data_IF_778706978468
#
_entry.id   IF_778706978468
#
_cell.length_a   1.000
_cell.length_b   1.000
_cell.length_c   1.000
_cell.angle_alpha   90.00
_cell.angle_beta   90.00
_cell.angle_gamma   90.00
#
_symmetry.space_group_name_H-M   'P 1'
#
loop_
_entity.id
_entity.type
_entity.pdbx_description
1 polymer ?
#
# COMPACT_ATOMS: atom_id res chain seq x y z
N UNK A 1 2.89 36.30 -29.67
CA UNK A 1 1.59 36.01 -29.89
C UNK A 1 1.43 34.53 -29.83
N UNK A 2 1.80 33.55 -31.08
CA UNK A 2 1.61 32.23 -31.37
C UNK A 2 1.90 31.74 -29.90
N UNK A 3 3.55 31.08 -29.32
CA UNK A 3 4.13 31.45 -28.37
C UNK A 3 2.51 31.65 -26.97
N UNK A 4 2.24 32.72 -26.87
CA UNK A 4 1.40 32.80 -26.04
C UNK A 4 0.31 32.08 -26.07
N UNK A 5 -0.89 32.27 -27.09
CA UNK A 5 -1.58 31.11 -27.30
C UNK A 5 -1.54 29.94 -27.38
N UNK A 6 -0.32 29.27 -27.73
CA UNK A 6 -0.09 27.81 -27.84
C UNK A 6 0.01 27.64 -25.96
N UNK A 7 0.76 28.58 -24.94
CA UNK A 7 0.65 28.14 -23.78
C UNK A 7 -0.37 28.41 -23.18
N UNK A 8 -1.50 29.49 -23.67
CA UNK A 8 -2.65 28.97 -22.92
C UNK A 8 -3.77 28.34 -23.47
N UNK A 9 -3.81 27.70 -25.01
CA UNK A 9 -4.20 26.20 -24.91
C UNK A 9 -3.88 25.22 -24.01
N UNK A 10 -2.10 24.70 -23.92
CA UNK A 10 -1.95 24.18 -23.36
C UNK A 10 -2.34 24.24 -21.76
N UNK A 11 -2.18 25.13 -21.01
CA UNK A 11 -2.77 25.39 -19.57
C UNK A 11 -4.32 25.26 -19.69
N UNK A 12 -5.28 25.47 -20.50
CA UNK A 12 -7.04 24.87 -20.59
C UNK A 12 -6.79 23.67 -20.40
N UNK A 13 -6.17 22.88 -21.24
CA UNK A 13 -6.39 21.30 -21.53
C UNK A 13 -5.50 20.85 -20.07
N UNK A 14 -4.52 21.27 -19.21
CA UNK A 14 -3.93 20.68 -18.18
C UNK A 14 -4.96 21.16 -17.17
N UNK A 15 -5.46 21.93 -17.23
CA UNK A 15 -6.72 22.27 -15.97
C UNK A 15 -7.99 21.41 -15.99
N UNK A 16 -8.47 21.00 -17.70
CA UNK A 16 -9.16 20.19 -18.12
C UNK A 16 -9.09 18.75 -17.56
N UNK A 17 -7.69 18.50 -17.73
CA UNK A 17 -7.54 17.12 -17.24
C UNK A 17 -7.09 17.15 -15.35
N UNK A 18 -6.97 18.10 -14.96
CA UNK A 18 -6.49 18.00 -13.34
C UNK A 18 -8.39 18.29 -12.97
N UNK A 19 -9.46 18.86 -13.58
CA UNK A 19 -10.78 18.45 -13.61
C UNK A 19 -11.09 17.07 -13.54
N UNK A 20 -10.85 16.43 -14.72
CA UNK A 20 -11.30 14.55 -14.73
C UNK A 20 -10.77 14.11 -13.52
N UNK A 21 -9.19 14.14 -13.64
CA UNK A 21 -8.87 13.50 -12.62
C UNK A 21 -9.01 14.17 -10.69
N UNK A 22 -9.74 15.02 -10.89
CA UNK A 22 -10.35 15.25 -9.03
C UNK A 22 -11.62 14.96 -9.10
N UNK A 23 -12.28 14.99 -10.00
CA UNK A 23 -13.92 14.24 -10.04
C UNK A 23 -13.81 12.77 -9.80
N UNK A 24 -12.49 12.00 -10.56
CA UNK A 24 -12.38 10.59 -10.26
C UNK A 24 -11.61 10.18 -9.26
N UNK A 25 -10.89 10.87 -8.53
CA UNK A 25 -10.41 10.70 -6.95
C UNK A 25 -11.69 11.10 -6.26
N UNK A 26 -12.42 11.75 -6.33
CA UNK A 26 -13.41 12.37 -5.34
C UNK A 26 -14.42 10.80 -5.48
N UNK A 27 -15.37 10.24 -6.85
CA UNK A 27 -15.18 9.50 -7.22
C UNK A 27 -14.78 7.83 -6.01
N UNK A 28 -13.42 7.28 -5.99
CA UNK A 28 -12.77 6.55 -5.85
C UNK A 28 -13.32 6.82 -3.94
N UNK A 29 -13.32 7.92 -3.48
CA UNK A 29 -13.57 8.25 -2.31
C UNK A 29 -14.71 8.47 -1.34
N UNK A 30 -15.15 7.76 -2.82
CA UNK A 30 -16.88 7.55 -2.67
C UNK A 30 -17.49 8.94 -2.44
N UNK A 31 -17.69 10.30 -2.38
CA UNK A 31 -17.99 11.32 -2.17
C UNK A 31 -19.83 11.13 -2.92
N UNK A 32 -21.03 11.50 -2.39
CA UNK A 32 -22.26 10.82 -2.34
C UNK A 32 -22.65 11.68 -3.69
N UNK A 33 -22.47 12.87 -4.19
CA UNK A 33 -22.70 13.82 -5.24
C UNK A 33 -22.17 13.07 -6.31
N UNK A 34 -20.75 12.43 -6.81
CA UNK A 34 -20.33 11.71 -7.57
C UNK A 34 -21.18 10.72 -8.15
N UNK A 35 -21.39 9.60 -6.58
CA UNK A 35 -22.01 8.52 -6.65
C UNK A 35 -23.55 8.60 -7.09
N UNK A 36 -24.09 9.34 -6.60
CA UNK A 36 -25.87 9.82 -6.90
C UNK A 36 -25.81 9.82 -8.13
N UNK A 37 -25.22 10.60 -9.16
CA UNK A 37 -24.90 9.91 -10.78
C UNK A 37 -24.38 8.95 -11.77
N UNK A 38 -24.15 7.89 -10.94
CA UNK A 38 -23.70 7.43 -11.41
C UNK A 38 -24.79 5.55 -11.65
N UNK A 39 -24.43 4.83 -13.10
CA UNK A 39 -25.49 3.64 -13.30
C UNK A 39 -25.70 3.02 -12.07
N UNK A 40 -26.15 2.06 -11.66
CA UNK A 40 -25.93 0.50 -10.59
C UNK A 40 -25.27 -0.08 -11.13
N UNK A 41 -25.09 -0.19 -12.54
CA UNK A 41 -23.39 -0.86 -12.99
C UNK A 41 -22.05 -0.74 -12.57
N UNK A 42 -21.92 0.56 -12.91
CA UNK A 42 -20.81 1.92 -12.48
C UNK A 42 -20.40 1.37 -10.80
N UNK A 43 -21.64 1.44 -10.38
CA UNK A 43 -21.32 1.46 -8.56
C UNK A 43 -20.68 -0.15 -8.06
N UNK A 44 -21.32 -0.69 -8.62
CA UNK A 44 -20.47 -2.38 -9.08
C UNK A 44 -19.62 -2.92 -9.35
N UNK A 45 -19.11 -1.69 -10.47
CA UNK A 45 -17.72 -1.95 -10.79
C UNK A 45 -16.93 -1.52 -9.75
N UNK A 46 -17.01 0.28 -9.52
CA UNK A 46 -16.12 0.63 -8.29
C UNK A 46 -16.45 -0.11 -6.84
N UNK A 47 -17.50 -0.77 -6.52
CA UNK A 47 -17.47 -1.64 -4.95
C UNK A 47 -16.66 -2.29 -5.32
N UNK A 48 -16.20 -2.77 -6.80
CA UNK A 48 -14.89 -4.24 -6.86
C UNK A 48 -13.72 -3.66 -6.70
N UNK A 49 -13.62 -2.21 -7.27
CA UNK A 49 -12.39 -2.14 -7.54
C UNK A 49 -11.86 -1.39 -5.84
N UNK A 50 -12.53 -0.79 -5.36
CA UNK A 50 -12.56 -0.76 -4.06
C UNK A 50 -12.04 -1.52 -3.11
N UNK A 51 -12.61 -2.73 -2.89
CA UNK A 51 -12.25 -3.80 -2.63
C UNK A 51 -11.51 -4.56 -2.79
N UNK A 52 -10.76 -4.42 -3.88
CA UNK A 52 -9.79 -4.81 -4.57
C UNK A 52 -8.46 -4.08 -3.93
N UNK A 53 -8.69 -2.70 -4.06
CA UNK A 53 -7.76 -1.49 -3.51
C UNK A 53 -7.26 -1.82 -2.05
N UNK A 54 -8.47 -2.10 -0.99
CA UNK A 54 -8.53 -2.98 0.18
C UNK A 54 -7.55 -3.99 0.50
N UNK A 55 -8.06 -4.79 -0.21
CA UNK A 55 -7.14 -6.17 -0.27
C UNK A 55 -5.34 -5.57 -0.32
N UNK A 56 -5.28 -5.03 -1.49
CA UNK A 56 -3.61 -4.54 -1.99
C UNK A 56 -3.10 -3.73 -0.56
N UNK A 57 -4.09 -2.82 -0.05
CA UNK A 57 -3.45 -2.17 0.96
C UNK A 57 -3.28 -3.15 2.43
N UNK A 58 -4.11 -3.87 2.61
CA UNK A 58 -4.21 -4.79 3.68
C UNK A 58 -2.72 -5.52 3.63
N UNK A 59 -2.91 -5.95 2.13
CA UNK A 59 -1.68 -7.16 2.04
C UNK A 59 -0.27 -6.49 2.01
N UNK A 60 0.00 -5.23 1.94
CA UNK A 60 0.99 -4.39 2.15
C UNK A 60 1.24 -3.94 3.39
N UNK A 61 0.42 -3.74 4.41
CA UNK A 61 0.21 -4.04 5.99
C UNK A 61 0.78 -5.23 6.62
N UNK A 62 0.22 -6.40 6.40
CA UNK A 62 0.50 -7.64 6.62
C UNK A 62 1.87 -7.98 6.31
N UNK A 63 2.18 -7.85 4.82
CA UNK A 63 3.95 -7.82 4.48
C UNK A 63 4.88 -6.97 5.40
N UNK A 64 4.41 -5.73 6.16
CA UNK A 64 4.98 -4.69 6.91
C UNK A 64 5.23 -5.33 8.51
N UNK A 65 4.05 -5.83 8.99
CA UNK A 65 4.17 -6.21 10.33
C UNK A 65 3.74 -7.26 10.68
N UNK A 66 3.88 -8.47 9.74
CA UNK A 66 3.73 -10.04 10.24
C UNK A 66 4.65 -10.64 10.00
N UNK A 67 4.95 -11.67 10.90
CA UNK A 67 6.16 -12.51 10.44
C UNK A 67 6.21 -13.33 8.90
N UNK A 68 7.37 -13.07 8.29
CA UNK A 68 7.49 -13.40 6.90
C UNK A 68 7.59 -15.11 6.60
N UNK A 69 7.17 -15.36 7.79
CA UNK A 69 7.52 -17.00 7.93
C UNK A 69 6.20 -17.53 8.12
N UNK A 70 5.71 -17.39 9.22
CA UNK A 70 4.02 -17.91 10.15
C UNK A 70 2.91 -17.16 9.25
N UNK A 71 3.33 -15.72 8.81
CA UNK A 71 2.09 -14.78 8.49
C UNK A 71 1.04 -14.46 9.42
N UNK A 72 1.11 -14.97 10.80
CA UNK A 72 -0.05 -14.95 11.50
C UNK A 72 0.46 -13.89 12.45
N UNK A 73 1.43 -13.98 13.15
CA UNK A 73 2.25 -13.45 14.38
C UNK A 73 2.41 -12.07 13.67
N UNK A 74 3.11 -11.05 14.79
CA UNK A 74 3.73 -9.80 14.29
C UNK A 74 5.42 -10.12 14.18
N UNK A 75 6.46 -8.94 13.80
CA UNK A 75 7.63 -9.36 13.72
C UNK A 75 8.34 -8.83 15.23
N UNK A 76 8.90 -9.24 16.05
CA UNK A 76 9.14 -8.59 17.01
C UNK A 76 10.39 -9.06 17.41
N UNK A 77 11.11 -9.48 16.51
CA UNK A 77 12.90 -10.11 16.72
C UNK A 77 13.57 -9.59 15.74
N UNK A 78 14.55 -9.00 16.08
CA UNK A 78 15.89 -8.11 15.34
C UNK A 78 16.80 -9.23 15.21
N UNK A 79 17.37 -9.22 14.13
CA UNK A 79 18.60 -11.07 13.84
C UNK A 79 19.76 -10.45 14.17
N UNK A 80 20.57 -10.76 14.43
CA UNK A 80 21.98 -10.29 14.58
C UNK A 80 22.45 -11.62 14.06
N UNK A 81 23.84 -10.91 13.24
CA UNK A 81 24.01 -9.33 12.74
C UNK A 81 24.05 -8.20 11.83
N UNK A 82 22.74 -9.34 11.22
CA UNK A 82 22.32 -8.30 9.97
C UNK A 82 21.29 -7.46 10.15
N UNK A 83 20.50 -7.24 11.25
CA UNK A 83 19.76 -6.26 11.82
C UNK A 83 18.14 -6.19 11.46
N UNK A 84 17.70 -7.53 10.79
CA UNK A 84 16.94 -7.40 10.05
C UNK A 84 15.45 -8.01 11.05
N UNK A 85 14.52 -7.03 11.10
CA UNK A 85 13.25 -7.19 11.50
C UNK A 85 12.14 -8.34 10.89
N UNK A 86 12.36 -9.45 11.17
CA UNK A 86 11.22 -10.22 10.18
C UNK A 86 10.35 -11.46 10.26
N UNK A 87 10.90 -12.04 12.27
CA UNK A 87 10.04 -12.94 12.50
C UNK A 87 9.87 -12.44 13.73
N UNK A 88 8.21 -13.37 14.10
CA UNK A 88 8.20 -13.49 15.45
C UNK A 88 8.75 -14.21 16.47
N UNK A 89 8.61 -14.46 17.90
CA UNK A 89 9.43 -15.10 18.75
C UNK A 89 9.32 -16.31 18.48
N UNK A 90 8.22 -16.58 18.11
CA UNK A 90 8.28 -18.24 18.13
C UNK A 90 9.18 -19.33 16.74
N UNK A 91 8.77 -18.01 15.21
CA UNK A 91 9.51 -18.63 14.52
C UNK A 91 11.18 -17.79 14.74
N UNK A 92 11.40 -17.31 15.11
CA UNK A 92 12.84 -17.07 15.54
C UNK A 92 14.05 -18.25 15.96
N UNK A 93 13.00 -18.88 16.95
CA UNK A 93 13.70 -20.06 17.52
C UNK A 93 13.77 -21.48 17.02
N UNK A 94 13.36 -21.29 15.45
CA UNK A 94 13.27 -22.28 14.59
C UNK A 94 14.52 -22.09 13.04
N UNK A 95 15.26 -21.10 13.16
CA UNK A 95 15.90 -20.93 12.28
C UNK A 95 17.11 -20.27 12.59
N UNK A 96 18.33 -20.64 12.16
CA UNK A 96 19.89 -20.72 12.04
C UNK A 96 20.09 -19.62 10.91
N UNK A 97 19.30 -18.97 10.17
CA UNK A 97 19.62 -17.98 9.02
C UNK A 97 18.70 -16.46 8.62
N UNK A 98 19.03 -15.87 8.29
CA UNK A 98 18.33 -14.75 7.97
C UNK A 98 17.16 -14.96 6.83
N UNK A 99 16.04 -14.75 7.18
CA UNK A 99 14.93 -15.15 5.83
C UNK A 99 15.52 -14.42 4.44
N UNK A 100 15.74 -13.12 5.02
CA UNK A 100 15.80 -12.13 4.53
C UNK A 100 17.15 -11.49 3.56
N UNK A 101 18.32 -11.80 4.06
CA UNK A 101 19.44 -11.51 3.49
C UNK A 101 20.87 -12.62 3.46
N UNK A 102 19.48 -13.44 4.47
CA UNK A 102 20.48 -15.48 4.34
C UNK A 102 22.01 -15.21 4.83
N UNK A 103 22.06 -14.76 5.87
CA UNK A 103 23.31 -14.28 6.92
C UNK A 103 23.11 -15.42 8.00
N UNK A 104 24.04 -16.09 8.60
CA UNK A 104 23.52 -16.52 9.73
C UNK A 104 22.90 -15.59 10.83
N UNK A 105 22.63 -16.15 11.76
CA UNK A 105 22.11 -15.81 12.96
C UNK A 105 22.86 -16.46 14.09
N UNK A 106 23.32 -15.09 14.81
CA UNK A 106 24.21 -15.48 15.96
C UNK A 106 23.67 -15.14 17.15
N UNK A 107 22.11 -13.79 16.98
CA UNK A 107 21.31 -13.66 18.42
C UNK A 107 20.08 -13.42 17.59
N UNK A 108 19.20 -13.70 18.50
CA UNK A 108 18.08 -13.35 18.53
C UNK A 108 17.75 -12.03 19.69
N UNK A 109 17.27 -10.51 19.30
CA UNK A 109 17.00 -9.64 20.24
C UNK A 109 15.37 -9.20 19.85
N UNK A 110 14.36 -9.19 21.33
CA UNK A 110 13.28 -8.99 20.99
C UNK A 110 12.75 -7.76 21.45
N UNK A 111 12.13 -7.10 20.15
CA UNK A 111 11.44 -5.85 20.34
C UNK A 111 10.44 -5.43 20.33
N UNK A 112 10.09 -4.60 21.13
CA UNK A 112 8.39 -4.31 21.55
C UNK A 112 8.34 -2.81 20.70
N UNK A 113 7.47 -3.45 19.38
CA UNK A 113 6.66 -2.47 18.68
C UNK A 113 5.57 -2.05 19.33
N UNK A 114 5.58 -0.68 19.59
CA UNK A 114 4.32 0.05 20.48
C UNK A 114 3.27 0.52 19.12
#
# INVERSE_FOLDING_TARGET
RREAATRSAELAEARAEACELRREIARLRGRPAELAVLPTGALHSLQQELSNALCNVHAELEGRTKCCVCREQERQVVLVPCQHLALCVACSRRLDRCPLCRSSIERCEVVVVA
#
